data_IF_342810775986
#
_entry.id   IF_342810775986
#
_cell.length_a   1.000
_cell.length_b   1.000
_cell.length_c   1.000
_cell.angle_alpha   90.00
_cell.angle_beta   90.00
_cell.angle_gamma   90.00
#
_symmetry.space_group_name_H-M   'P 1'
#
loop_
_entity.id
_entity.type
_entity.pdbx_description
1 polymer ?
#
# COMPACT_ATOMS: atom_id res chain seq x y z
N UNK A 1 -13.43 21.39 33.30
CA UNK A 1 -11.87 21.37 33.40
C UNK A 1 -11.90 20.00 32.98
N UNK A 2 -11.48 19.83 31.14
CA UNK A 2 -11.35 18.70 30.56
C UNK A 2 -9.86 18.31 30.13
N UNK A 3 -9.49 17.34 30.42
CA UNK A 3 -8.43 16.48 30.94
C UNK A 3 -7.64 16.93 29.45
N UNK A 4 -6.00 17.08 29.73
CA UNK A 4 -5.02 17.24 28.59
C UNK A 4 -5.01 15.64 27.61
N UNK A 5 -5.42 15.96 26.39
CA UNK A 5 -4.89 14.71 25.43
C UNK A 5 -3.68 13.89 25.70
N UNK A 6 -3.72 13.26 25.92
CA UNK A 6 -2.31 12.24 25.66
C UNK A 6 -2.07 11.59 24.43
N UNK A 7 -0.68 11.50 24.07
CA UNK A 7 -0.45 10.79 22.60
C UNK A 7 0.68 9.93 22.93
N UNK A 8 0.76 8.71 23.07
CA UNK A 8 2.04 7.90 22.80
C UNK A 8 2.11 7.49 21.28
N UNK A 9 3.44 8.38 20.83
CA UNK A 9 3.79 7.49 19.86
C UNK A 9 4.91 7.00 20.15
N UNK A 10 5.35 6.01 19.41
CA UNK A 10 6.49 4.49 19.95
C UNK A 10 7.72 5.39 19.41
N UNK A 11 8.46 5.09 20.98
CA UNK A 11 9.62 5.15 21.54
C UNK A 11 9.80 6.63 21.75
N UNK A 12 9.35 7.50 21.60
CA UNK A 12 9.37 9.08 22.21
C UNK A 12 8.25 9.83 23.15
N UNK A 13 9.26 11.24 23.65
CA UNK A 13 8.41 11.20 25.01
C UNK A 13 7.31 12.08 24.43
N UNK A 14 5.73 11.78 25.42
CA UNK A 14 4.70 12.55 25.64
C UNK A 14 4.76 13.98 25.62
N UNK A 15 4.10 13.94 24.20
CA UNK A 15 3.62 15.60 23.75
C UNK A 15 2.70 15.74 23.96
N UNK A 16 2.13 16.65 25.30
CA UNK A 16 0.99 17.36 25.92
C UNK A 16 0.68 18.72 25.16
N UNK A 17 -0.26 18.51 24.08
CA UNK A 17 -0.70 19.44 23.53
C UNK A 17 -1.74 20.34 24.08
N UNK A 18 -1.74 21.58 24.88
CA UNK A 18 -2.58 22.39 25.64
C UNK A 18 -3.26 23.25 24.70
N UNK A 19 -4.59 22.52 24.15
CA UNK A 19 -5.97 23.06 23.18
C UNK A 19 -6.41 24.27 24.26
N UNK A 20 -5.98 24.39 25.29
CA UNK A 20 -7.07 25.45 26.23
C UNK A 20 -7.28 26.65 26.06
N UNK A 21 -6.49 27.14 25.06
CA UNK A 21 -6.46 28.95 24.60
C UNK A 21 -7.15 28.79 23.13
N UNK A 22 -7.35 27.64 22.60
CA UNK A 22 -8.10 27.95 21.10
C UNK A 22 -9.34 27.70 21.31
N UNK A 23 -10.07 28.96 19.99
CA UNK A 23 -11.53 29.09 20.42
C UNK A 23 -12.06 27.77 19.55
N UNK A 24 -13.27 27.80 20.13
CA UNK A 24 -14.06 26.22 19.91
C UNK A 24 -13.57 25.42 18.88
N UNK A 25 -13.84 26.43 17.45
CA UNK A 25 -14.46 26.10 16.57
C UNK A 25 -13.22 25.96 15.47
N UNK A 26 -11.41 26.63 16.11
CA UNK A 26 -10.31 25.84 15.78
C UNK A 26 -9.76 24.80 16.63
N UNK A 27 -10.51 24.39 17.65
CA UNK A 27 -10.14 23.08 18.01
C UNK A 27 -10.96 21.61 17.89
N UNK A 28 -12.06 22.22 16.58
CA UNK A 28 -12.68 20.86 16.46
C UNK A 28 -11.78 20.45 14.97
N UNK A 29 -11.01 21.53 14.15
CA UNK A 29 -10.29 21.76 13.07
C UNK A 29 -8.76 20.88 13.30
N UNK A 30 -8.48 21.72 14.62
CA UNK A 30 -7.00 21.09 14.67
C UNK A 30 -6.93 19.61 15.26
N UNK A 31 -7.87 18.96 16.14
CA UNK A 31 -8.54 17.73 16.34
C UNK A 31 -8.65 16.82 14.97
N UNK A 32 -9.29 17.15 14.08
CA UNK A 32 -9.61 16.25 13.00
C UNK A 32 -7.92 16.49 12.32
N UNK A 33 -7.48 17.43 12.34
CA UNK A 33 -6.11 17.49 12.04
C UNK A 33 -4.86 17.08 12.18
N UNK A 34 -5.21 16.62 13.78
CA UNK A 34 -4.15 15.92 14.46
C UNK A 34 -4.63 14.28 14.35
N UNK A 35 -6.13 14.41 14.47
CA UNK A 35 -6.42 12.39 13.74
C UNK A 35 -6.11 12.19 12.90
N UNK A 36 -5.92 13.03 11.56
CA UNK A 36 -5.91 12.78 10.31
C UNK A 36 -3.79 12.38 9.94
N UNK A 37 -3.19 13.39 10.77
CA UNK A 37 -2.09 13.02 11.02
C UNK A 37 -1.44 11.69 11.79
N UNK A 38 -2.05 11.55 13.21
CA UNK A 38 -1.89 10.26 13.85
C UNK A 38 -2.32 8.84 13.01
N UNK A 39 -3.39 9.16 12.22
CA UNK A 39 -3.93 7.94 11.01
C UNK A 39 -2.78 7.63 10.43
N UNK A 40 -1.97 8.78 9.74
CA UNK A 40 -0.60 8.30 8.52
C UNK A 40 0.01 7.70 9.26
N UNK A 41 0.65 8.37 10.94
CA UNK A 41 1.46 7.77 11.46
C UNK A 41 1.00 6.24 12.10
N UNK A 42 0.31 6.07 12.23
CA UNK A 42 -0.61 4.76 12.21
C UNK A 42 -0.06 3.42 11.06
N UNK A 43 -0.85 3.79 10.13
CA UNK A 43 -0.99 3.30 8.44
C UNK A 43 0.76 2.95 8.26
N UNK A 44 1.23 2.44 8.09
CA UNK A 44 2.61 2.00 7.62
C UNK A 44 2.36 1.47 6.11
N UNK A 45 2.46 2.10 5.31
CA UNK A 45 2.86 2.40 3.67
C UNK A 45 4.06 2.26 3.02
N UNK A 46 3.62 1.38 1.92
CA UNK A 46 4.92 1.12 1.02
C UNK A 46 4.85 1.75 -0.01
N UNK A 47 5.25 2.83 -1.07
CA UNK A 47 5.18 1.92 -2.99
C UNK A 47 6.27 1.77 -3.06
N UNK A 48 6.35 0.15 -4.03
CA UNK A 48 7.08 -0.02 -4.80
C UNK A 48 6.91 0.16 -6.03
N UNK A 49 8.21 0.92 -6.62
CA UNK A 49 7.50 1.66 -8.04
C UNK A 49 8.78 1.02 -9.28
N UNK A 50 8.42 0.94 -10.32
CA UNK A 50 9.07 0.66 -11.34
C UNK A 50 9.08 2.04 -12.79
N UNK A 51 9.76 2.97 -12.49
CA UNK A 51 10.03 3.51 -13.71
C UNK A 51 10.72 4.02 -15.08
N UNK A 52 10.48 3.49 -16.03
CA UNK A 52 11.66 3.15 -16.86
C UNK A 52 11.96 4.69 -18.10
N UNK A 53 11.04 5.42 -18.39
CA UNK A 53 10.77 6.27 -19.43
C UNK A 53 10.31 7.62 -19.01
N UNK A 54 11.47 8.62 -18.58
CA UNK A 54 11.04 9.98 -18.68
C UNK A 54 10.80 10.18 -16.80
N UNK A 55 10.45 8.84 -16.20
CA UNK A 55 10.31 9.06 -14.91
C UNK A 55 8.81 9.60 -14.33
N UNK A 56 8.02 9.39 -15.75
CA UNK A 56 6.51 9.36 -15.46
C UNK A 56 5.88 9.11 -14.34
N UNK A 57 5.77 7.67 -14.01
CA UNK A 57 5.38 7.29 -12.69
C UNK A 57 5.71 7.03 -11.45
N UNK A 58 7.46 7.80 -11.60
CA UNK A 58 8.13 8.20 -10.55
C UNK A 58 7.71 9.80 -10.08
N UNK A 59 6.90 10.61 -11.01
CA UNK A 59 6.24 11.93 -10.45
C UNK A 59 4.90 11.57 -9.76
N UNK A 60 4.18 11.01 -10.03
CA UNK A 60 3.32 10.60 -8.93
C UNK A 60 3.36 9.98 -7.85
N UNK A 61 4.73 9.06 -8.03
CA UNK A 61 5.31 8.34 -6.59
C UNK A 61 6.00 9.75 -5.90
N UNK A 62 6.50 10.54 -6.18
CA UNK A 62 7.07 11.68 -5.55
C UNK A 62 6.05 13.16 -5.21
N UNK A 63 4.90 12.55 -5.93
CA UNK A 63 4.15 13.77 -5.48
C UNK A 63 3.27 13.51 -4.01
N UNK A 64 3.12 11.96 -4.04
CA UNK A 64 1.93 11.48 -3.08
C UNK A 64 3.14 11.42 -2.16
N UNK A 65 4.73 11.11 -2.00
CA UNK A 65 5.48 10.95 -0.88
C UNK A 65 5.94 12.84 -0.43
N UNK A 66 5.64 13.75 -1.34
CA UNK A 66 5.85 15.01 -0.85
C UNK A 66 4.64 15.39 0.12
N UNK A 67 3.02 14.79 -0.14
CA UNK A 67 2.13 15.30 0.21
C UNK A 67 2.03 14.35 1.61
N UNK A 68 2.57 12.98 1.77
CA UNK A 68 2.72 12.19 3.00
C UNK A 68 3.73 11.62 3.09
N UNK A 69 4.96 12.52 3.78
CA UNK A 69 6.44 12.06 4.04
C UNK A 69 6.56 10.68 4.69
N UNK A 70 6.05 9.91 5.71
CA UNK A 70 6.13 9.18 6.28
C UNK A 70 5.78 7.57 5.19
N UNK A 71 5.58 7.94 3.96
CA UNK A 71 5.22 6.64 2.98
C UNK A 71 7.10 6.23 2.73
N UNK A 72 7.26 4.93 3.14
CA UNK A 72 8.34 4.49 2.74
C UNK A 72 8.06 3.97 0.66
N UNK A 73 9.32 4.01 0.10
CA UNK A 73 9.16 4.01 -1.39
C UNK A 73 10.86 3.21 -1.66
N UNK A 74 10.40 2.22 -2.81
CA UNK A 74 10.99 1.24 -3.23
C UNK A 74 11.45 1.05 -4.80
N UNK A 75 12.27 1.46 -5.16
CA UNK A 75 12.91 1.17 -6.62
C UNK A 75 12.75 0.05 -6.94
N UNK A 76 11.95 -0.97 -7.58
CA UNK A 76 12.23 -2.44 -7.79
C UNK A 76 13.13 -2.61 -8.82
N UNK A 77 13.36 -1.94 -9.91
CA UNK A 77 14.83 -1.61 -10.36
C UNK A 77 15.65 -1.65 -9.84
N UNK A 78 16.17 -1.32 -9.02
CA UNK A 78 17.32 -1.18 -7.54
C UNK A 78 17.72 -2.70 -7.18
N UNK A 79 16.35 -3.18 -7.21
CA UNK A 79 17.01 -4.88 -6.80
C UNK A 79 17.70 -5.84 -7.82
N UNK A 80 18.48 -6.57 -7.19
CA UNK A 80 18.63 -8.16 -7.65
C UNK A 80 18.33 -8.95 -8.05
N UNK A 81 18.45 -9.67 -9.41
CA UNK A 81 17.13 -10.57 -9.86
C UNK A 81 16.43 -11.36 -8.65
N UNK A 82 17.15 -11.59 -7.48
CA UNK A 82 16.61 -12.84 -6.37
C UNK A 82 16.76 -11.70 -4.94
N UNK A 83 16.25 -10.71 -5.39
CA UNK A 83 16.18 -9.88 -4.02
C UNK A 83 14.84 -9.57 -3.89
N UNK A 84 14.57 -9.32 -2.66
CA UNK A 84 13.01 -9.22 -2.63
C UNK A 84 12.93 -9.05 -0.74
N UNK A 85 12.31 -7.92 -1.15
CA UNK A 85 11.80 -6.81 -0.04
C UNK A 85 11.04 -7.76 0.82
N UNK A 86 11.04 -7.26 2.20
CA UNK A 86 10.15 -7.83 3.52
C UNK A 86 9.19 -6.93 3.57
N UNK A 87 7.97 -7.47 3.24
CA UNK A 87 6.65 -6.55 2.90
C UNK A 87 5.68 -6.57 4.10
N UNK A 88 6.74 -7.30 5.22
CA UNK A 88 5.53 -7.79 6.74
C UNK A 88 4.87 -6.46 7.05
N UNK A 89 5.82 -5.70 7.64
CA UNK A 89 5.67 -4.63 8.03
C UNK A 89 4.69 -3.43 7.84
N UNK A 90 4.37 -3.58 6.31
CA UNK A 90 3.74 -3.08 5.73
C UNK A 90 2.12 -3.07 6.25
N UNK A 91 1.14 -1.99 6.19
CA UNK A 91 0.20 -2.09 6.28
C UNK A 91 -1.01 -2.58 4.81
N UNK A 92 -0.55 -1.13 3.66
CA UNK A 92 -0.95 -0.94 2.67
C UNK A 92 0.09 -0.73 1.95
N UNK A 93 0.28 -1.72 0.51
CA UNK A 93 1.76 -1.82 -0.21
C UNK A 93 1.01 -1.05 -1.58
N UNK A 94 1.18 0.21 -2.02
CA UNK A 94 1.31 0.49 -3.01
C UNK A 94 2.44 0.10 -4.60
N UNK A 95 1.66 0.18 -5.73
CA UNK A 95 2.54 -0.74 -6.64
C UNK A 95 2.33 0.67 -7.73
N UNK A 96 3.20 1.08 -8.24
CA UNK A 96 3.78 2.35 -9.42
C UNK A 96 4.61 1.87 -10.41
N UNK A 97 4.21 1.61 -11.69
CA UNK A 97 4.25 1.29 -12.49
C UNK A 97 3.87 1.77 -14.06
N UNK A 98 5.10 1.75 -14.86
CA UNK A 98 4.45 1.79 -16.27
C UNK A 98 3.71 0.97 -17.29
N UNK A 99 3.15 0.87 -18.25
CA UNK A 99 2.54 0.10 -18.96
C UNK A 99 3.56 0.22 -20.09
N UNK A 100 3.89 -1.32 -20.37
CA UNK A 100 5.09 -1.67 -21.37
C UNK A 100 4.18 -2.37 -22.38
N UNK A 101 3.86 -2.58 -23.44
CA UNK A 101 3.53 -3.79 -24.78
C UNK A 101 1.96 -4.48 -23.65
N UNK A 102 1.13 -3.60 -23.02
CA UNK A 102 -0.19 -3.73 -22.11
C UNK A 102 0.00 -4.52 -21.47
N UNK A 103 1.28 -4.90 -20.78
CA UNK A 103 1.69 -5.57 -19.16
C UNK A 103 2.52 -4.26 -18.22
N UNK A 104 2.56 -4.52 -16.84
CA UNK A 104 2.90 -3.96 -16.10
C UNK A 104 4.96 -4.40 -15.96
N UNK A 105 5.36 -3.77 -15.22
CA UNK A 105 7.40 -3.91 -15.61
C UNK A 105 7.23 -5.03 -15.15
N UNK A 106 8.15 -6.22 -15.80
CA UNK A 106 8.57 -7.48 -15.55
C UNK A 106 9.01 -8.00 -13.94
N UNK A 107 10.28 -6.58 -13.92
CA UNK A 107 10.72 -6.77 -12.68
C UNK A 107 9.63 -6.53 -11.15
N UNK A 108 8.74 -5.69 -11.52
CA UNK A 108 7.13 -5.40 -10.60
C UNK A 108 6.57 -6.47 -10.39
N UNK A 109 6.18 -7.32 -11.53
CA UNK A 109 5.16 -8.69 -11.63
C UNK A 109 6.42 -9.44 -10.88
N UNK A 110 7.48 -9.50 -11.38
CA UNK A 110 8.67 -10.75 -10.30
C UNK A 110 8.13 -10.58 -8.67
N UNK A 111 8.60 -9.40 -8.55
CA UNK A 111 9.01 -8.90 -7.23
C UNK A 111 7.40 -9.53 -6.34
N UNK A 112 6.24 -8.66 -6.46
CA UNK A 112 4.48 -8.96 -6.30
C UNK A 112 4.82 -10.21 -6.37
N UNK A 113 4.93 -11.41 -7.28
CA UNK A 113 4.69 -12.40 -6.89
C UNK A 113 5.08 -13.34 -6.11
N UNK A 114 6.52 -12.60 -5.78
CA UNK A 114 7.45 -13.54 -4.98
C UNK A 114 7.12 -12.72 -3.23
N UNK A 115 6.79 -11.47 -2.95
CA UNK A 115 6.59 -10.87 -2.08
C UNK A 115 5.35 -10.79 -1.28
N UNK A 116 4.08 -10.48 -2.11
CA UNK A 116 2.20 -10.96 -1.53
C UNK A 116 2.42 -11.93 -0.82
N UNK A 117 1.59 -11.40 0.55
CA UNK A 117 1.06 -12.56 1.60
C UNK A 117 -0.66 -12.14 1.15
N UNK A 118 -0.89 -13.49 1.99
CA UNK A 118 -2.36 -13.29 2.06
C UNK A 118 -3.20 -12.50 2.76
N UNK A 119 -3.81 -11.84 2.31
CA UNK A 119 -4.71 -10.39 2.87
C UNK A 119 -3.88 -9.20 2.80
N UNK A 120 -2.77 -9.10 2.29
CA UNK A 120 -2.05 -7.88 1.83
C UNK A 120 -3.16 -6.90 1.13
N UNK A 121 -3.21 -5.57 1.62
CA UNK A 121 -3.77 -4.61 1.00
C UNK A 121 -2.78 -4.03 0.14
N UNK A 122 -3.32 -3.89 -1.43
CA UNK A 122 -3.22 -3.72 -2.55
C UNK A 122 -3.45 -2.35 -3.66
N UNK A 123 -2.59 -1.28 -4.03
CA UNK A 123 -3.14 -0.28 -4.37
C UNK A 123 -2.23 -0.35 -5.81
N UNK A 124 -2.84 0.34 -6.90
CA UNK A 124 -1.97 0.55 -7.57
C UNK A 124 -1.49 1.92 -8.67
N UNK A 125 -0.56 2.49 -9.04
CA UNK A 125 -1.09 3.77 -9.67
C UNK A 125 0.11 3.50 -11.36
N UNK A 126 -0.47 3.65 -12.32
CA UNK A 126 -0.31 3.67 -13.65
C UNK A 126 0.34 4.84 -14.47
N UNK A 127 1.26 4.76 -15.22
CA UNK A 127 1.17 5.68 -16.30
C UNK A 127 1.32 4.92 -17.75
N UNK A 128 0.61 5.55 -18.91
CA UNK A 128 0.83 4.69 -19.93
C UNK A 128 0.54 5.47 -21.24
N UNK A 129 1.52 4.95 -22.39
CA UNK A 129 1.35 5.98 -23.89
C UNK A 129 -0.76 5.93 -24.65
N UNK A 130 -0.96 4.75 -24.63
CA UNK A 130 -2.08 5.10 -24.64
C UNK A 130 -3.43 4.46 -23.97
N UNK A 131 -4.37 5.11 -23.63
CA UNK A 131 -5.55 4.30 -22.12
C UNK A 131 -6.19 2.87 -22.77
N UNK A 132 -6.31 2.20 -22.33
CA UNK A 132 -6.67 0.73 -22.07
C UNK A 132 -7.36 0.34 -21.05
N UNK A 133 -8.77 -0.29 -21.47
CA UNK A 133 -9.70 -0.41 -20.26
C UNK A 133 -9.04 -1.98 -19.30
N UNK A 134 -8.70 -2.24 -19.60
CA UNK A 134 -7.77 -3.64 -19.00
C UNK A 134 -6.63 -3.22 -17.97
N UNK A 135 -5.87 -2.06 -17.88
CA UNK A 135 -4.93 -1.43 -17.10
C UNK A 135 -5.03 -1.81 -15.63
N UNK A 136 -4.48 -2.12 -14.86
CA UNK A 136 -4.59 -2.99 -13.16
C UNK A 136 -5.29 -4.41 -13.47
N UNK A 137 -5.42 -5.13 -14.22
CA UNK A 137 -5.60 -6.43 -14.37
C UNK A 137 -4.66 -7.27 -13.85
N UNK A 138 -3.37 -6.54 -14.05
CA UNK A 138 -2.35 -7.50 -13.93
C UNK A 138 -1.78 -7.39 -12.60
N UNK A 139 -2.25 -6.57 -12.00
CA UNK A 139 -2.09 -5.91 -10.33
C UNK A 139 -3.12 -7.15 -9.85
N UNK A 140 -4.21 -6.92 -10.19
CA UNK A 140 -5.37 -7.73 -9.61
C UNK A 140 -5.15 -9.26 -9.93
N UNK A 141 -4.46 -9.56 -10.90
CA UNK A 141 -4.15 -10.90 -11.13
C UNK A 141 -3.53 -11.72 -10.45
N UNK A 142 -2.62 -10.90 -10.01
CA UNK A 142 -1.21 -11.49 -8.69
C UNK A 142 -2.12 -11.40 -7.61
N UNK A 143 -2.72 -10.12 -6.99
CA UNK A 143 -3.65 -10.13 -5.77
C UNK A 143 -4.24 -11.33 -5.84
N UNK A 144 -5.08 -11.79 -6.73
CA UNK A 144 -6.13 -13.24 -6.53
C UNK A 144 -4.46 -13.79 -6.43
N UNK A 145 -3.87 -14.31 -7.54
CA UNK A 145 -3.52 -15.41 -7.37
C UNK A 145 -2.53 -15.57 -5.48
N UNK A 146 -1.80 -14.58 -5.19
CA UNK A 146 -1.37 -14.32 -3.73
C UNK A 146 -2.43 -14.15 -2.53
N UNK A 147 -3.71 -14.39 -2.75
CA UNK A 147 -4.63 -13.77 -1.58
C UNK A 147 -4.67 -12.69 -1.12
N UNK A 148 -4.09 -11.85 -2.05
CA UNK A 148 -4.08 -10.30 -1.60
C UNK A 148 -5.70 -9.79 -2.06
N UNK A 149 -5.79 -8.53 -1.21
CA UNK A 149 -6.90 -7.43 -1.75
C UNK A 149 -6.29 -6.44 -2.39
N UNK A 150 -6.98 -5.87 -3.99
CA UNK A 150 -6.75 -5.32 -4.72
C UNK A 150 -8.30 -4.39 -4.33
N UNK A 151 -7.19 -3.17 -3.88
CA UNK A 151 -8.22 -2.01 -3.66
C UNK A 151 -8.66 -0.88 -5.06
N UNK A 152 -7.54 -0.65 -5.86
CA UNK A 152 -8.23 -0.30 -7.11
C UNK A 152 -7.11 0.20 -7.73
N UNK A 153 -6.94 0.84 -9.02
CA UNK A 153 -5.89 1.52 -9.99
C UNK A 153 -6.03 2.67 -10.04
N UNK A 154 -5.47 3.76 -9.50
CA UNK A 154 -5.32 5.04 -10.50
C UNK A 154 -4.06 5.14 -11.61
N UNK A 155 -4.73 5.48 -12.78
CA UNK A 155 -3.80 5.31 -14.47
C UNK A 155 -4.09 6.80 -14.71
N UNK A 156 -2.84 7.64 -15.59
CA UNK A 156 -2.97 8.36 -16.30
C UNK A 156 -1.79 8.07 -17.48
N UNK A 157 -2.60 9.17 -18.43
CA UNK A 157 -1.15 9.34 -19.74
C UNK A 157 0.22 9.58 -18.95
N UNK A 158 0.95 9.11 -19.59
CA UNK A 158 2.41 9.48 -19.68
C UNK A 158 3.17 9.70 -20.94
N UNK A 159 4.50 10.54 -21.15
CA UNK A 159 5.36 10.99 -22.29
C UNK A 159 6.01 9.51 -22.46
N UNK A 160 5.58 9.43 -23.72
CA UNK A 160 5.77 7.73 -24.73
C UNK A 160 6.81 8.47 -25.51
N UNK A 161 8.03 7.79 -25.52
CA UNK A 161 8.75 7.44 -27.39
C UNK A 161 9.47 6.31 -27.42
N UNK A 162 8.27 5.37 -27.50
CA UNK A 162 8.50 4.08 -27.91
C UNK A 162 8.28 3.39 -28.81
N UNK A 163 9.10 2.90 -29.27
CA UNK A 163 8.62 2.02 -30.97
C UNK A 163 8.85 3.29 -32.01
N UNK A 164 7.48 3.43 -33.16
CA UNK A 164 7.01 3.94 -34.02
C UNK A 164 7.11 5.63 -33.38
N UNK A 165 7.01 5.66 -31.93
CA UNK A 165 6.93 6.88 -31.50
C UNK A 165 7.82 7.86 -31.13
N UNK A 166 9.02 6.98 -31.06
CA UNK A 166 10.15 8.25 -31.26
C UNK A 166 10.99 8.93 -32.47
N UNK A 167 10.12 8.08 -33.82
CA UNK A 167 10.33 9.06 -35.25
C UNK A 167 8.91 10.06 -35.29
N UNK A 168 8.00 10.12 -34.73
CA UNK A 168 7.24 11.65 -34.13
C UNK A 168 7.37 12.57 -33.21
N UNK A 169 8.67 12.34 -32.37
CA UNK A 169 9.68 12.86 -31.43
C UNK A 169 8.45 12.31 -29.98
N UNK A 170 7.23 11.60 -30.29
CA UNK A 170 6.98 10.90 -29.20
C UNK A 170 5.05 11.03 -29.10
N UNK A 171 4.14 10.81 -27.88
CA UNK A 171 2.56 11.12 -27.58
C UNK A 171 3.00 11.65 -26.31
N UNK A 172 1.82 12.32 -26.40
CA UNK A 172 1.63 12.44 -24.49
C UNK A 172 2.65 13.23 -23.93
N UNK A 173 3.21 14.12 -25.04
CA UNK A 173 3.90 15.15 -24.47
C UNK A 173 3.40 16.31 -23.27
N UNK A 174 4.48 16.76 -22.17
CA UNK A 174 3.67 17.08 -21.30
C UNK A 174 2.92 15.77 -19.79
N UNK A 175 3.00 15.12 -20.41
CA UNK A 175 2.25 14.26 -19.55
C UNK A 175 3.00 13.56 -18.42
N UNK A 176 2.64 13.00 -17.63
CA UNK A 176 1.90 13.18 -16.72
C UNK A 176 1.58 14.89 -16.19
N UNK A 177 0.51 15.82 -16.55
CA UNK A 177 0.13 17.09 -15.80
C UNK A 177 0.05 17.29 -14.81
N UNK A 178 -0.12 18.70 -14.43
CA UNK A 178 -0.08 19.05 -12.53
C UNK A 178 -1.12 18.38 -12.27
N UNK A 179 -2.88 18.06 -13.04
CA UNK A 179 -3.82 17.56 -12.73
C UNK A 179 -3.90 16.28 -12.54
N UNK A 180 -3.08 15.25 -13.53
CA UNK A 180 -3.03 13.97 -13.56
C UNK A 180 -2.37 13.50 -11.89
N UNK A 181 -1.36 14.09 -11.51
CA UNK A 181 -0.73 14.02 -10.85
C UNK A 181 -1.24 14.22 -9.18
N UNK A 182 -2.10 15.40 -9.24
CA UNK A 182 -3.01 15.68 -8.22
C UNK A 182 -3.92 14.43 -8.26
N UNK A 183 -3.99 14.10 -8.96
CA UNK A 183 -5.29 12.57 -8.81
C UNK A 183 -4.75 11.68 -8.60
N UNK A 184 -3.15 11.49 -8.32
CA UNK A 184 -2.71 10.75 -8.01
C UNK A 184 -2.73 10.64 -6.67
N UNK A 185 -2.43 12.11 -5.98
CA UNK A 185 -2.55 12.21 -4.73
C UNK A 185 -3.85 12.15 -3.89
N UNK A 186 -4.83 12.30 -4.72
CA UNK A 186 -6.11 12.37 -4.54
C UNK A 186 -6.65 11.12 -4.32
N UNK A 187 -6.25 10.15 -5.14
CA UNK A 187 -6.91 8.75 -5.01
C UNK A 187 -6.36 8.02 -3.52
N UNK A 188 -4.88 8.16 -3.49
CA UNK A 188 -4.21 7.82 -2.11
C UNK A 188 -5.28 8.63 -1.08
N UNK A 189 -5.71 9.61 -0.78
CA UNK A 189 -6.33 10.42 -0.08
C UNK A 189 -7.34 9.59 0.38
N UNK A 190 -8.25 9.18 -0.64
CA UNK A 190 -9.49 8.86 -0.77
C UNK A 190 -9.34 7.23 0.00
N UNK A 191 -8.32 6.29 -0.40
CA UNK A 191 -7.77 5.20 0.27
C UNK A 191 -7.69 4.85 1.68
N UNK A 192 -7.06 6.46 2.22
CA UNK A 192 -6.61 6.47 3.55
C UNK A 192 -7.81 6.88 4.03
N UNK A 193 -8.54 7.68 3.70
CA UNK A 193 -9.98 8.13 4.83
C UNK A 193 -11.01 7.32 4.44
N UNK A 194 -11.32 6.62 3.35
CA UNK A 194 -12.37 5.52 3.52
C UNK A 194 -11.85 4.51 3.80
N UNK A 195 -10.56 3.78 4.15
CA UNK A 195 -10.21 2.52 4.80
C UNK A 195 -8.91 2.44 5.37
N UNK A 196 -8.37 3.76 5.66
CA UNK A 196 -7.37 3.59 6.62
C UNK A 196 -7.46 2.66 7.67
N UNK A 197 -8.72 3.12 8.41
CA UNK A 197 -8.95 2.81 9.94
C UNK A 197 -8.95 1.09 10.09
N UNK A 198 -9.98 0.61 8.86
CA UNK A 198 -10.47 -0.66 8.78
C UNK A 198 -8.72 -1.61 8.45
N UNK A 199 -7.86 -1.15 7.62
CA UNK A 199 -6.52 -1.57 7.41
C UNK A 199 -5.69 -1.69 8.58
N UNK A 200 -5.69 -0.86 9.16
CA UNK A 200 -4.76 -0.68 10.31
C UNK A 200 -5.16 -1.82 11.37
N UNK A 201 -6.79 -1.56 11.70
CA UNK A 201 -7.41 -3.18 12.60
C UNK A 201 -7.33 -4.61 11.27
N UNK A 202 -7.25 -4.21 10.63
CA UNK A 202 -7.61 -6.15 10.00
C UNK A 202 -5.85 -6.17 10.26
N UNK A 203 -5.18 -5.13 9.88
CA UNK A 203 -3.37 -5.86 10.19
C UNK A 203 -3.24 -6.50 11.66
N UNK A 204 -3.97 -5.80 12.54
CA UNK A 204 -3.52 -5.65 14.02
C UNK A 204 -3.88 -7.18 14.20
N UNK A 205 -5.41 -7.69 13.81
CA UNK A 205 -6.10 -8.78 13.76
C UNK A 205 -5.35 -10.02 13.16
N UNK A 206 -4.56 -9.53 11.95
CA UNK A 206 -3.60 -10.80 11.11
C UNK A 206 -2.63 -11.39 11.89
N UNK A 207 -1.94 -9.46 12.60
CA UNK A 207 -0.65 -9.94 13.43
C UNK A 207 -1.11 -10.81 14.50
N UNK A 208 -1.94 -10.41 15.35
CA UNK A 208 -2.59 -11.47 16.86
C UNK A 208 -2.65 -12.80 16.30
N UNK A 209 -3.35 -13.38 15.36
CA UNK A 209 -3.39 -15.10 14.31
C UNK A 209 -2.06 -15.49 14.38
N UNK A 210 -1.57 -14.63 13.43
CA UNK A 210 0.23 -14.93 13.15
C UNK A 210 0.96 -15.13 14.60
N UNK A 211 0.62 -14.63 15.43
CA UNK A 211 1.30 -14.79 16.97
C UNK A 211 0.64 -16.06 17.59
N UNK A 212 -0.67 -16.35 17.39
CA UNK A 212 -1.26 -17.39 18.82
C UNK A 212 -0.76 -18.75 17.28
N UNK A 213 -0.98 -18.60 15.95
CA UNK A 213 -0.64 -19.93 15.25
C UNK A 213 0.71 -20.47 15.07
N UNK A 214 2.11 -19.41 15.68
CA UNK A 214 3.38 -19.84 16.00
C UNK A 214 3.57 -20.36 17.57
N UNK A 215 2.68 -19.74 18.25
CA UNK A 215 2.62 -19.89 19.64
C UNK A 215 1.82 -21.79 19.79
N UNK A 216 0.72 -21.75 18.66
CA UNK A 216 0.42 -23.15 18.72
C UNK A 216 0.49 -24.11 17.48
N UNK A 217 1.58 -24.21 17.14
CA UNK A 217 1.97 -25.00 15.76
C UNK A 217 0.84 -26.50 15.95
N UNK A 218 -0.15 -26.19 14.08
CA UNK A 218 -1.00 -27.30 13.96
C UNK A 218 -0.50 -28.92 14.52
N UNK A 219 0.11 -29.03 14.48
CA UNK A 219 1.09 -30.10 15.10
C UNK A 219 0.00 -30.34 16.62
N UNK A 220 -0.73 -29.62 17.44
CA UNK A 220 -1.27 -29.71 18.71
C UNK A 220 -2.58 -30.00 18.39
N UNK A 221 -3.40 -29.70 17.08
CA UNK A 221 -4.30 -29.66 16.93
C UNK A 221 -4.81 -31.39 16.05
N UNK A 222 -3.76 -31.36 15.34
CA UNK A 222 -4.01 -33.17 14.99
C UNK A 222 -3.80 -34.05 16.04
N UNK A 223 -2.46 -33.89 17.01
CA UNK A 223 -2.58 -34.72 18.12
C UNK A 223 -3.71 -34.98 18.68
N UNK A 224 -4.12 -33.78 19.04
CA UNK A 224 -5.34 -33.68 19.79
C UNK A 224 -6.65 -34.41 19.13
N UNK A 225 -7.03 -33.99 17.90
CA UNK A 225 -7.99 -35.16 17.05
C UNK A 225 -7.70 -36.60 17.11
N UNK A 226 -6.44 -36.99 17.35
CA UNK A 226 -6.01 -38.07 17.02
C UNK A 226 -6.49 -38.82 18.46
N UNK A 227 -6.15 -37.91 19.86
CA UNK A 227 -6.13 -38.41 20.99
C UNK A 227 -7.47 -38.80 21.29
N UNK A 228 -8.37 -37.89 20.84
CA UNK A 228 -9.93 -38.30 20.75
C UNK A 228 -10.52 -38.87 20.02
N UNK A 229 -9.66 -39.01 18.68
CA UNK A 229 -10.26 -40.45 18.03
C UNK A 229 -9.98 -41.80 18.43
N UNK A 230 -8.50 -41.84 18.82
CA UNK A 230 -8.20 -43.02 19.84
C UNK A 230 -8.88 -43.22 20.64
N UNK A 231 -9.40 -42.20 22.00
CA UNK A 231 -10.43 -42.46 23.34
C UNK A 231 -12.18 -43.03 22.61
N UNK A 232 -12.16 -42.57 21.42
CA UNK A 232 -13.56 -43.13 21.03
C UNK A 232 -13.34 -44.86 20.41
N UNK A 233 -12.15 -45.13 20.00
CA UNK A 233 -12.40 -46.17 19.35
C UNK A 233 -11.97 -47.14 20.48
N UNK A 234 -11.05 -46.76 21.04
CA UNK A 234 -11.18 -47.78 22.68
C UNK A 234 -12.53 -47.78 23.36
N UNK A 235 -13.84 -47.32 23.02
CA UNK A 235 -14.83 -46.94 23.90
C UNK A 235 -15.80 -48.07 22.68
N UNK A 236 -15.49 -48.81 22.16
CA UNK A 236 -16.30 -49.31 20.90
C UNK A 236 -15.92 -50.91 21.43
#
# INVERSE_FOLDING_TARGET
>A
MQAPVSILVKGQTRALVDVSGIPAMQRGTIQTLMQLQLKGLLMRTIILYASRHHGNTKKLVDAIVEAHPEIDTLDVKALGKNEYPNLHEYHLIGVATGIYYSEIDKDMARVLTNVLQPQDKVFGLMTYGGKNKWYGKDIDGICRMRQAIFMGVYGCPGFDTWGPFKLTGGVQKGHPNAEEIKGAVDFFDKIEDEYGDIIVEEYAKREKRLAYEKEHPAGGLVAGVKRTAKKIANKL
#
